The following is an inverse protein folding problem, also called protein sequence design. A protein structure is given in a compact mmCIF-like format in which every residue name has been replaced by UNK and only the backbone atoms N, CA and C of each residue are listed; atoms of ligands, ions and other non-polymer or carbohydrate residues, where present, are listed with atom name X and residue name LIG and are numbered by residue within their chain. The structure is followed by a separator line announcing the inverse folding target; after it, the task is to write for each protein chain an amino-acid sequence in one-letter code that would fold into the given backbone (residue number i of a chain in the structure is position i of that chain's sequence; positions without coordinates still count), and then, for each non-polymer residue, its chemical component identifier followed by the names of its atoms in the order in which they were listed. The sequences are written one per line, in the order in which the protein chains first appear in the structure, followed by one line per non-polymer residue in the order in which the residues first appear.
data_IF_360489809595
#
_entry.id   IF_360489809595
#
_cell.length_a   1.000
_cell.length_b   1.000
_cell.length_c   1.000
_cell.angle_alpha   90.00
_cell.angle_beta   90.00
_cell.angle_gamma   90.00
#
_symmetry.space_group_name_H-M   'P 1'
#
loop_
_entity.id
_entity.type
_entity.pdbx_description
1 polymer ?
#
# COMPACT_ATOMS: atom_id res chain seq x y z
N UNK A 1 -21.96 -13.04 19.08
CA UNK A 1 -21.16 -12.89 17.85
C UNK A 1 -21.24 -11.79 17.36
N UNK A 2 -20.35 -10.86 17.12
CA UNK A 2 -20.52 -9.56 16.40
C UNK A 2 -20.54 -9.97 14.83
N UNK A 3 -21.09 -9.77 13.81
CA UNK A 3 -20.48 -9.89 12.24
C UNK A 3 -20.80 -8.87 11.78
N UNK A 4 -19.72 -8.01 11.23
CA UNK A 4 -19.65 -6.80 10.32
C UNK A 4 -19.27 -7.32 9.00
N UNK A 5 -19.75 -6.13 7.91
CA UNK A 5 -19.24 -6.52 7.29
C UNK A 5 -18.17 -6.11 6.42
N UNK A 6 -17.36 -6.86 5.78
CA UNK A 6 -16.38 -7.30 5.00
C UNK A 6 -16.12 -6.13 4.57
N UNK A 7 -14.81 -5.34 4.44
CA UNK A 7 -13.88 -3.94 4.36
C UNK A 7 -13.25 -4.44 3.22
N UNK A 8 -13.15 -3.80 1.88
CA UNK A 8 -12.43 -4.30 0.60
C UNK A 8 -11.33 -2.74 1.04
N UNK A 9 -10.21 -3.90 0.79
CA UNK A 9 -8.84 -2.74 1.23
C UNK A 9 -8.15 -2.66 -0.83
N UNK A 10 -8.03 -1.73 -1.24
CA UNK A 10 -6.73 -1.57 -2.37
C UNK A 10 -6.34 -0.69 -2.76
N UNK A 11 -5.32 -0.88 -3.39
CA UNK A 11 -4.52 0.81 -3.83
C UNK A 11 -3.69 1.02 -4.80
N UNK A 12 -3.38 1.99 -5.75
CA UNK A 12 -2.82 2.30 -7.50
C UNK A 12 -1.20 2.05 -7.27
N UNK A 13 -1.00 0.26 -7.86
CA UNK A 13 -0.13 0.03 -8.00
C UNK A 13 0.55 1.24 -8.83
N UNK A 14 1.62 2.05 -8.99
CA UNK A 14 2.09 3.06 -10.04
C UNK A 14 3.77 2.82 -9.97
N UNK A 15 4.33 2.49 -10.99
CA UNK A 15 5.88 3.00 -11.05
C UNK A 15 5.81 4.60 -10.95
N UNK A 16 7.16 5.06 -10.52
CA UNK A 16 7.12 6.36 -10.35
C UNK A 16 8.64 6.55 -10.81
N UNK A 17 9.19 7.60 -11.76
CA UNK A 17 10.08 8.17 -12.37
C UNK A 17 10.60 9.38 -11.87
N UNK A 18 12.01 9.13 -11.29
CA UNK A 18 12.72 10.66 -10.14
C UNK A 18 13.83 10.82 -11.78
N UNK A 19 14.35 12.19 -11.76
CA UNK A 19 15.48 12.62 -11.92
C UNK A 19 16.10 13.21 -11.08
N UNK A 20 17.27 12.90 -10.42
CA UNK A 20 17.97 13.29 -9.34
C UNK A 20 19.15 14.07 -9.91
N UNK A 21 19.92 15.70 -9.85
CA UNK A 21 20.96 15.41 -9.71
C UNK A 21 22.27 15.62 -8.50
N UNK A 22 23.13 15.02 -8.70
CA UNK A 22 24.09 14.40 -7.81
C UNK A 22 25.24 15.73 -8.04
N UNK A 23 25.38 16.53 -6.85
CA UNK A 23 26.67 17.65 -6.77
C UNK A 23 26.22 18.35 -8.03
N UNK A 24 25.24 18.88 -8.68
CA UNK A 24 25.85 19.60 -10.06
C UNK A 24 26.50 18.78 -10.72
N UNK A 25 26.61 18.05 -10.72
CA UNK A 25 27.68 17.04 -12.01
C UNK A 25 27.40 15.75 -12.97
N UNK A 26 26.50 15.07 -11.75
CA UNK A 26 25.80 14.13 -12.36
C UNK A 26 24.04 14.15 -12.09
N UNK A 27 23.77 13.83 -13.80
CA UNK A 27 22.63 13.48 -13.47
C UNK A 27 22.68 11.31 -13.46
N UNK A 28 20.91 11.61 -12.14
CA UNK A 28 20.46 10.21 -12.18
C UNK A 28 18.90 9.89 -12.23
N UNK A 29 18.76 9.11 -13.14
CA UNK A 29 17.42 8.50 -13.35
C UNK A 29 17.06 7.51 -12.70
N UNK A 30 15.59 7.84 -11.73
CA UNK A 30 15.41 5.96 -11.05
C UNK A 30 14.06 5.96 -11.50
N UNK A 31 13.90 4.88 -11.49
CA UNK A 31 12.47 4.25 -11.07
C UNK A 31 12.37 3.17 -10.41
N UNK A 32 11.31 3.56 -9.76
CA UNK A 32 10.42 3.02 -8.04
C UNK A 32 9.60 2.08 -8.44
N UNK A 33 9.68 1.12 -8.57
CA UNK A 33 8.18 0.01 -8.12
C UNK A 33 7.96 -0.32 -7.10
N UNK A 34 6.52 -0.85 -6.90
CA UNK A 34 6.32 -1.04 -5.73
C UNK A 34 6.00 -2.53 -5.79
N UNK A 35 6.28 -3.14 -4.72
CA UNK A 35 7.20 -4.89 -4.43
C UNK A 35 6.01 -6.14 -3.32
N UNK A 36 5.43 -5.18 -2.11
CA UNK A 36 4.96 -5.79 -1.47
C UNK A 36 4.21 -4.34 -0.66
N UNK A 37 3.09 -4.75 -0.42
CA UNK A 37 1.82 -4.32 0.28
C UNK A 37 1.45 -4.22 1.49
N UNK A 38 1.81 -4.10 3.03
CA UNK A 38 1.56 -4.75 3.92
C UNK A 38 0.19 -3.59 4.70
N UNK A 39 -0.97 -4.51 5.25
CA UNK A 39 -2.01 -3.82 5.69
C UNK A 39 -1.87 -3.88 7.11
N UNK A 40 -2.54 -3.23 8.06
CA UNK A 40 -2.99 -3.02 9.22
C UNK A 40 -4.45 -2.27 9.60
N UNK A 41 -4.74 -3.01 10.49
CA UNK A 41 -6.28 -3.16 10.62
C UNK A 41 -6.91 -1.74 11.90
N UNK A 42 -5.75 -1.27 12.29
CA UNK A 42 -6.16 -1.22 13.87
C UNK A 42 -6.48 -2.16 15.21
N UNK A 43 -6.62 -3.34 14.59
CA UNK A 43 -7.11 -4.35 15.76
C UNK A 43 -6.51 -5.03 16.07
N UNK A 44 -5.08 -5.44 15.44
CA UNK A 44 -4.05 -6.22 15.46
C UNK A 44 -3.63 -6.95 14.39
N UNK A 45 -4.96 -7.02 13.92
CA UNK A 45 -4.36 -8.01 12.35
C UNK A 45 -4.07 -7.38 11.35
N UNK A 46 -3.21 -7.70 10.22
CA UNK A 46 -2.61 -7.77 8.96
C UNK A 46 -2.57 -8.61 7.98
N UNK A 47 -2.45 -8.05 6.84
CA UNK A 47 -2.73 -8.61 5.92
C UNK A 47 -1.46 -8.23 4.96
N UNK A 48 -0.56 -8.87 4.46
CA UNK A 48 0.73 -9.07 3.60
C UNK A 48 0.24 -9.71 1.85
N UNK A 49 0.79 -8.52 0.63
CA UNK A 49 -0.26 -9.10 -0.35
C UNK A 49 1.60 -8.42 -1.38
N UNK A 50 1.51 -8.92 -2.45
CA UNK A 50 1.63 -8.66 -3.43
C UNK A 50 0.88 -7.92 -4.55
N UNK A 51 -0.14 -8.00 -4.20
CA UNK A 51 -1.57 -7.72 -5.39
C UNK A 51 -2.20 -6.27 -4.43
N UNK A 52 -2.07 -5.51 -5.44
CA UNK A 52 -2.52 -4.18 -4.85
C UNK A 52 -4.18 -4.10 -4.08
N UNK A 53 -4.90 -5.13 -4.62
CA UNK A 53 -6.05 -5.29 -4.75
C UNK A 53 -6.83 -4.54 -5.50
N UNK A 54 -8.40 -4.67 -5.29
CA UNK A 54 -9.40 -4.37 -6.66
C UNK A 54 -10.12 -3.28 -5.97
N UNK A 55 -10.98 -2.13 -6.17
CA UNK A 55 -12.17 -1.59 -5.75
C UNK A 55 -13.11 -2.27 -5.71
N UNK A 56 -14.81 -2.59 -5.22
CA UNK A 56 -16.03 -2.94 -5.10
C UNK A 56 -15.92 -3.16 -7.02
N UNK A 57 -16.72 -4.31 -7.39
CA UNK A 57 -17.06 -4.93 -6.43
C UNK A 57 -16.16 -6.52 -6.38
N UNK A 58 -14.69 -6.05 -6.53
CA UNK A 58 -13.96 -7.39 -6.08
C UNK A 58 -13.72 -7.39 -4.79
N UNK A 59 -13.57 -8.52 -4.15
CA UNK A 59 -13.64 -9.02 -2.55
C UNK A 59 -12.02 -9.72 -2.55
N UNK A 60 -10.96 -9.63 -3.21
CA UNK A 60 -9.61 -9.99 -3.36
C UNK A 60 -8.91 -9.92 -2.15
N UNK A 61 -9.38 -8.71 -1.46
CA UNK A 61 -7.86 -8.39 -0.43
C UNK A 61 -9.62 -7.59 0.55
N UNK A 62 -9.79 -8.67 2.13
CA UNK A 62 -10.43 -8.00 2.42
C UNK A 62 -10.19 -8.39 4.24
N UNK A 63 -10.79 -7.53 4.79
CA UNK A 63 -11.20 -7.85 6.24
C UNK A 63 -12.58 -7.84 7.05
N UNK A 64 -12.58 -8.24 8.24
CA UNK A 64 -13.64 -8.53 9.14
C UNK A 64 -13.88 -8.42 10.29
N UNK A 65 -13.67 -7.09 10.91
CA UNK A 65 -13.84 -6.99 12.54
C UNK A 65 -14.93 -7.72 13.31
N UNK A 66 -13.92 -8.55 14.95
CA UNK A 66 -14.56 -9.36 15.17
C UNK A 66 -15.04 -8.22 16.54
N UNK A 67 -14.82 -7.16 16.76
CA UNK A 67 -14.59 -6.47 18.12
C UNK A 67 -15.42 -4.81 17.65
N UNK A 68 -16.27 -4.55 18.03
CA UNK A 68 -16.46 -3.10 18.76
C UNK A 68 -15.44 -2.28 19.25
N UNK A 69 -15.06 -1.07 18.51
CA UNK A 69 -14.47 -0.12 18.65
C UNK A 69 -13.77 0.98 17.55
N UNK A 70 -12.91 1.81 17.78
CA UNK A 70 -12.10 2.52 16.71
C UNK A 70 -11.05 2.27 16.05
N UNK A 71 -11.12 1.86 14.58
CA UNK A 71 -10.19 0.97 13.68
C UNK A 71 -9.42 2.21 13.05
N UNK A 72 -8.24 2.29 12.55
CA UNK A 72 -7.35 2.85 11.42
C UNK A 72 -6.86 1.77 10.99
N UNK A 73 -7.53 1.79 9.39
CA UNK A 73 -6.29 1.34 8.39
C UNK A 73 -5.31 2.19 7.97
N UNK A 74 -4.14 1.05 8.41
CA UNK A 74 -2.29 1.88 7.48
C UNK A 74 -2.41 0.40 6.16
N UNK A 75 -1.82 1.49 5.04
CA UNK A 75 -0.97 0.87 4.29
C UNK A 75 0.63 1.13 4.37
N UNK A 76 1.67 -0.30 4.44
CA UNK A 76 3.17 0.26 4.34
C UNK A 76 3.30 -0.23 2.50
N UNK A 77 3.43 0.13 1.70
CA UNK A 77 4.12 -0.44 0.60
C UNK A 77 5.70 -0.33 0.49
N UNK A 78 6.47 -1.55 0.37
CA UNK A 78 7.72 -1.82 0.01
C UNK A 78 8.28 -1.68 -1.47
N UNK A 79 8.99 -0.58 -1.64
CA UNK A 79 9.40 -0.12 -3.29
C UNK A 79 11.00 -0.54 -3.44
N UNK A 80 10.91 -1.24 -4.65
CA UNK A 80 12.24 -1.39 -5.24
C UNK A 80 12.69 -0.57 -6.35
N UNK A 81 13.75 -0.32 -6.49
CA UNK A 81 14.30 0.93 -7.26
C UNK A 81 15.43 0.70 -8.77
N UNK A 82 14.61 0.98 -9.86
CA UNK A 82 16.35 0.82 -10.93
C UNK A 82 16.82 2.24 -11.30
N UNK A 83 18.14 2.37 -11.08
CA UNK A 83 19.00 4.12 -11.71
C UNK A 83 19.60 3.96 -12.86
N UNK A 84 20.00 4.47 -13.20
CA UNK A 84 21.18 4.93 -14.45
C UNK A 84 21.60 6.09 -14.03
N UNK A 85 22.97 6.41 -14.32
CA UNK A 85 23.59 7.62 -14.51
C UNK A 85 23.79 8.03 -15.66
N UNK A 86 23.43 9.24 -15.86
CA UNK A 86 24.18 9.72 -17.03
C UNK A 86 25.63 9.91 -17.70
N UNK A 87 26.58 9.58 -16.91
CA UNK A 87 28.16 9.56 -17.37
C UNK A 87 28.17 8.26 -17.74
N UNK A 88 27.53 7.42 -17.73
CA UNK A 88 27.82 5.71 -17.87
C UNK A 88 27.69 5.69 -19.53
N UNK A 89 28.55 5.41 -20.21
CA UNK A 89 28.70 5.06 -21.67
C UNK A 89 27.34 4.66 -22.33
N UNK A 90 27.46 3.37 -21.61
CA UNK A 90 26.64 2.35 -21.74
C UNK A 90 25.18 2.74 -21.34
N UNK A 91 24.78 3.56 -20.73
CA UNK A 91 23.36 4.15 -19.88
C UNK A 91 22.70 2.72 -19.29
N UNK A 92 23.45 2.00 -18.76
CA UNK A 92 22.90 0.53 -18.31
C UNK A 92 21.97 0.87 -16.80
N UNK A 93 20.63 0.51 -17.12
CA UNK A 93 20.09 0.76 -16.02
C UNK A 93 20.26 -0.80 -14.80
N UNK A 94 20.70 0.06 -13.40
CA UNK A 94 21.11 -0.92 -12.47
C UNK A 94 20.30 -1.31 -11.47
N UNK A 95 20.34 -2.42 -10.48
CA UNK A 95 18.91 -2.53 -9.30
C UNK A 95 19.83 -1.79 -8.13
N UNK A 96 18.62 -1.03 -7.78
CA UNK A 96 19.23 -0.30 -6.31
C UNK A 96 19.49 -1.38 -5.27
N UNK A 97 20.16 -1.34 -4.55
CA UNK A 97 20.58 -2.65 -3.45
C UNK A 97 19.51 -2.21 -2.19
N UNK A 98 18.70 -1.58 -2.03
CA UNK A 98 18.15 -1.24 -1.06
C UNK A 98 16.45 -1.18 -0.98
N UNK A 99 15.45 -1.11 -0.45
CA UNK A 99 14.01 -0.65 -0.51
C UNK A 99 13.93 0.25 0.02
N UNK A 100 12.50 0.89 -0.95
CA UNK A 100 12.16 2.47 -0.28
C UNK A 100 10.78 1.84 0.66
N UNK A 101 10.01 2.76 2.01
CA UNK A 101 8.99 2.49 2.30
C UNK A 101 7.89 3.57 2.44
N UNK A 102 6.97 3.26 1.96
CA UNK A 102 5.67 4.61 2.28
C UNK A 102 5.17 3.84 3.41
N UNK A 103 4.37 5.11 3.94
CA UNK A 103 3.08 4.71 4.51
C UNK A 103 1.81 5.75 4.86
N UNK A 104 0.94 5.17 4.37
CA UNK A 104 -0.25 5.95 4.15
C UNK A 104 -1.22 5.55 5.47
N UNK A 105 -1.80 6.55 6.31
CA UNK A 105 -2.71 6.19 7.11
C UNK A 105 -4.06 6.61 6.96
N UNK A 106 -4.89 5.53 6.87
CA UNK A 106 -6.46 6.19 6.58
C UNK A 106 -7.13 6.63 7.82
N UNK A 107 -7.92 7.32 7.57
CA UNK A 107 -9.49 8.18 8.42
C UNK A 107 -9.66 6.97 9.90
N UNK A 108 -9.27 7.81 10.88
CA UNK A 108 -9.97 6.63 11.93
C UNK A 108 -12.48 6.06 11.66
N UNK A 109 -12.63 5.42 12.19
CA UNK A 109 -13.72 5.21 11.72
C UNK A 109 -14.18 4.05 13.02
N UNK A 110 -15.73 3.87 13.36
CA UNK A 110 -16.31 3.18 14.57
C UNK A 110 -16.75 2.30 13.48
N UNK A 111 -16.42 0.57 14.80
CA UNK A 111 -16.88 -0.41 13.93
C UNK A 111 -17.93 -0.51 14.79
N UNK A 112 -18.98 -0.69 14.08
CA UNK A 112 -20.45 -0.65 14.85
C UNK A 112 -21.46 -2.00 14.16
N UNK A 113 -22.08 -2.60 15.41
CA UNK A 113 -22.93 -4.01 15.06
C UNK A 113 -23.92 -3.27 13.99
N UNK A 114 -23.70 -4.59 12.69
CA UNK A 114 -25.55 -4.38 11.90
C UNK A 114 -26.36 -4.99 12.77
N UNK A 115 -27.37 -4.58 13.22
CA UNK A 115 -28.53 -4.73 13.26
C UNK A 115 -29.87 -4.40 12.46
N UNK A 116 -30.23 -5.97 11.98
CA UNK A 116 -31.81 -5.72 11.60
C UNK A 116 -32.37 -5.98 11.82
N UNK A 117 -33.34 -5.20 12.25
CA UNK A 117 -34.16 -4.80 12.96
C UNK A 117 -35.44 -4.47 11.87
N UNK A 118 -36.46 -6.04 11.56
CA UNK A 118 -37.49 -6.35 10.62
C UNK A 118 -38.77 -5.57 11.58
N UNK A 119 -38.97 -4.37 10.82
CA UNK A 119 -40.65 -3.25 11.11
C UNK A 119 -41.46 -4.52 10.60
N UNK A 120 -42.49 -5.18 11.25
CA UNK A 120 -43.90 -5.56 10.81
C UNK A 120 -44.73 -4.60 11.09
#
# INVERSE_FOLDING_TARGET
MLVTKPVIVFTEPADREFSVALLDAYDVDVIVSPREYSWTFGDGETLTTTDPGRPYPAFDLTHKYSQLGTAQISLTTTWTAKYRVDTDPLLLWRDADGNAVTVHAGVEFEVIELRSKLVG
#
